data_IF_704952513050
#
_entry.id   IF_704952513050
#
_cell.length_a   1.000
_cell.length_b   1.000
_cell.length_c   1.000
_cell.angle_alpha   90.00
_cell.angle_beta   90.00
_cell.angle_gamma   90.00
#
_symmetry.space_group_name_H-M   'P 1'
#
loop_
_entity.id
_entity.type
_entity.pdbx_description
1 polymer ?
#
# COMPACT_ATOMS: atom_id res chain seq x y z
N UNK A 1 6.10 7.47 -46.85
CA UNK A 1 6.52 8.45 -45.42
C UNK A 1 6.77 7.70 -44.34
N UNK A 2 7.96 7.75 -43.80
CA UNK A 2 7.94 7.07 -42.62
C UNK A 2 8.12 8.72 -41.42
N UNK A 3 7.08 8.82 -40.65
CA UNK A 3 7.32 9.71 -39.80
C UNK A 3 8.30 9.80 -38.63
N UNK A 4 9.61 10.61 -38.58
CA UNK A 4 10.48 10.35 -37.70
C UNK A 4 9.90 10.42 -36.82
N UNK A 5 10.77 9.64 -35.63
CA UNK A 5 10.79 9.04 -34.34
C UNK A 5 11.32 10.52 -33.58
N UNK A 6 10.73 11.12 -33.07
CA UNK A 6 11.40 12.34 -32.49
C UNK A 6 12.62 11.52 -31.48
N UNK A 7 13.71 12.46 -31.58
CA UNK A 7 14.87 11.86 -31.09
C UNK A 7 14.94 12.06 -29.26
N UNK A 8 15.17 10.99 -28.55
CA UNK A 8 15.39 10.92 -27.21
C UNK A 8 16.09 11.89 -26.65
N UNK A 9 15.41 12.64 -25.90
CA UNK A 9 16.35 13.81 -25.13
C UNK A 9 17.55 13.18 -24.68
N UNK A 10 18.83 13.06 -24.59
CA UNK A 10 20.24 13.32 -24.41
C UNK A 10 20.34 13.65 -23.04
N UNK A 11 20.00 14.13 -22.24
CA UNK A 11 19.87 14.48 -21.25
C UNK A 11 18.82 13.61 -19.67
N UNK A 12 19.14 13.24 -18.96
CA UNK A 12 18.40 12.87 -17.94
C UNK A 12 16.84 14.28 -17.56
N UNK A 13 16.43 13.93 -17.36
CA UNK A 13 15.28 15.68 -16.98
C UNK A 13 15.76 16.22 -15.63
N UNK A 14 16.29 17.10 -15.03
CA UNK A 14 16.70 17.66 -14.27
C UNK A 14 15.68 18.82 -13.85
N UNK A 15 15.23 17.96 -12.52
CA UNK A 15 14.14 18.87 -11.76
C UNK A 15 14.22 19.89 -10.51
N UNK A 16 13.58 20.68 -10.19
CA UNK A 16 13.60 22.10 -9.52
C UNK A 16 13.02 22.73 -9.36
N UNK A 17 12.66 22.97 -7.97
CA UNK A 17 11.37 23.48 -7.31
C UNK A 17 10.47 24.08 -8.21
N UNK A 18 11.42 25.20 -8.52
CA UNK A 18 10.74 26.18 -9.98
C UNK A 18 9.76 25.52 -10.62
N UNK A 19 10.32 24.42 -10.97
CA UNK A 19 9.21 23.89 -11.85
C UNK A 19 7.46 23.76 -11.78
N UNK A 20 7.66 23.46 -10.30
CA UNK A 20 6.19 23.30 -9.64
C UNK A 20 5.53 24.94 -9.19
N UNK A 21 4.35 24.79 -9.29
CA UNK A 21 3.36 25.76 -8.50
C UNK A 21 2.48 24.67 -7.30
N UNK A 22 3.69 25.27 -6.20
CA UNK A 22 2.90 24.36 -5.22
C UNK A 22 1.64 24.85 -4.51
N UNK A 23 0.52 23.92 -4.35
CA UNK A 23 -0.44 23.71 -3.68
C UNK A 23 -0.35 23.76 -1.85
N UNK A 24 -1.86 23.28 -1.55
CA UNK A 24 -2.71 22.74 -0.18
C UNK A 24 -1.69 21.75 -0.08
N UNK A 25 -1.28 21.98 1.31
CA UNK A 25 -0.94 20.76 2.30
C UNK A 25 -2.08 19.33 1.84
N UNK A 26 -1.36 18.08 1.47
CA UNK A 26 -2.19 16.85 1.63
C UNK A 26 -1.92 16.06 2.93
N UNK A 27 -1.11 16.33 3.58
CA UNK A 27 -0.46 15.35 5.02
C UNK A 27 0.66 16.28 5.59
N UNK A 28 1.49 15.48 6.59
CA UNK A 28 2.46 15.85 7.39
C UNK A 28 3.06 14.38 7.63
N UNK A 29 3.95 13.99 6.92
CA UNK A 29 4.65 12.93 7.39
C UNK A 29 5.34 13.05 8.90
N UNK A 30 6.28 11.98 9.17
CA UNK A 30 7.26 12.08 10.39
C UNK A 30 8.65 12.70 9.39
N UNK A 31 9.05 13.39 8.55
CA UNK A 31 10.27 13.74 8.39
C UNK A 31 9.83 14.89 7.59
N UNK A 32 8.92 15.78 7.25
CA UNK A 32 8.36 16.40 5.87
C UNK A 32 6.70 16.25 5.73
N UNK A 33 6.52 16.89 5.23
CA UNK A 33 5.35 17.34 4.02
C UNK A 33 5.08 16.94 2.65
N UNK A 34 3.78 16.47 2.66
CA UNK A 34 3.09 16.34 0.82
C UNK A 34 2.55 17.48 0.97
N UNK A 35 2.86 17.92 -0.45
CA UNK A 35 1.70 19.51 -1.25
C UNK A 35 1.56 18.44 -2.26
N UNK A 36 -0.04 19.16 -2.90
CA UNK A 36 -0.51 19.03 -4.17
C UNK A 36 0.62 20.28 -4.52
N UNK A 37 0.65 19.42 -5.90
CA UNK A 37 1.75 20.54 -6.87
C UNK A 37 0.98 20.24 -8.15
N UNK A 38 1.69 20.92 -8.93
CA UNK A 38 1.45 21.10 -10.50
C UNK A 38 2.18 21.50 -11.07
N UNK A 39 2.82 20.59 -12.24
CA UNK A 39 4.64 20.93 -13.07
C UNK A 39 3.95 22.12 -14.51
N UNK A 40 4.77 22.91 -14.26
CA UNK A 40 4.26 24.26 -14.65
C UNK A 40 4.12 24.19 -16.52
N UNK A 41 4.84 23.47 -17.20
CA UNK A 41 5.16 23.20 -18.25
C UNK A 41 4.04 22.82 -19.02
N UNK A 42 3.69 21.21 -18.47
CA UNK A 42 2.41 20.71 -19.17
C UNK A 42 1.11 20.64 -18.01
N UNK A 43 1.14 21.28 -17.43
CA UNK A 43 -0.09 21.44 -16.28
C UNK A 43 -0.37 19.97 -15.38
N UNK A 44 -0.01 19.16 -15.22
CA UNK A 44 0.58 17.56 -14.56
C UNK A 44 0.38 18.19 -13.34
N UNK A 45 -0.50 17.39 -12.29
CA UNK A 45 -1.21 17.24 -11.25
C UNK A 45 -0.18 15.97 -10.39
N UNK A 46 0.35 16.29 -9.73
CA UNK A 46 1.22 15.60 -8.85
C UNK A 46 1.18 16.07 -7.06
N UNK A 47 1.98 15.08 -6.66
CA UNK A 47 2.24 14.99 -5.12
C UNK A 47 4.11 15.48 -5.02
N UNK A 48 4.02 16.16 -4.35
CA UNK A 48 5.14 16.66 -4.05
C UNK A 48 5.74 16.54 -2.51
N UNK A 49 6.22 15.27 -2.06
CA UNK A 49 6.93 15.35 -1.13
C UNK A 49 8.17 15.78 -0.48
N UNK A 50 8.27 16.60 0.41
CA UNK A 50 9.13 17.49 1.01
C UNK A 50 9.96 16.76 2.27
N UNK A 51 11.16 16.55 2.47
CA UNK A 51 12.03 15.95 3.21
C UNK A 51 12.57 16.64 3.50
N UNK A 52 13.11 16.84 4.84
CA UNK A 52 14.40 18.03 5.74
C UNK A 52 15.51 16.84 5.64
N UNK A 53 16.75 17.55 5.00
CA UNK A 53 17.88 16.85 5.79
C UNK A 53 18.45 16.79 6.85
N UNK A 54 18.08 17.61 7.33
CA UNK A 54 18.68 17.79 8.94
C UNK A 54 17.66 16.58 9.72
N UNK A 55 16.29 16.60 9.57
CA UNK A 55 15.61 15.48 10.14
C UNK A 55 16.14 13.93 9.87
N UNK A 56 16.03 13.88 8.78
CA UNK A 56 16.55 12.51 8.37
C UNK A 56 17.94 12.66 8.97
N UNK A 57 18.62 13.25 9.15
CA UNK A 57 19.95 12.34 9.67
C UNK A 57 20.10 12.65 11.21
N UNK A 58 19.18 13.21 12.06
CA UNK A 58 18.63 13.10 13.18
C UNK A 58 17.93 11.84 13.43
N UNK A 59 16.67 11.83 12.66
CA UNK A 59 16.45 10.43 12.65
C UNK A 59 17.45 8.93 12.53
N UNK A 60 18.17 9.43 12.05
CA UNK A 60 19.14 8.26 11.04
C UNK A 60 18.35 7.18 9.92
N UNK A 61 17.68 8.15 9.05
CA UNK A 61 16.52 7.06 7.94
C UNK A 61 16.91 7.65 6.73
N UNK A 62 18.20 8.30 6.85
CA UNK A 62 18.57 8.17 5.21
C UNK A 62 19.14 7.10 4.40
N UNK A 63 19.25 6.22 4.96
CA UNK A 63 19.32 5.15 4.29
C UNK A 63 17.83 4.43 3.81
N UNK A 64 16.65 4.53 4.65
CA UNK A 64 15.60 4.18 4.32
C UNK A 64 15.06 5.27 3.41
N UNK A 65 14.91 6.58 3.59
CA UNK A 65 14.67 7.44 1.78
C UNK A 65 15.21 7.26 0.52
N UNK A 66 16.63 6.24 1.05
CA UNK A 66 17.57 6.43 -0.50
C UNK A 66 16.49 4.84 -1.06
N UNK A 67 16.49 4.02 0.06
CA UNK A 67 15.88 2.82 -0.61
C UNK A 67 14.47 2.91 -1.07
N UNK A 68 13.84 3.75 -0.24
CA UNK A 68 12.47 4.33 -1.23
C UNK A 68 12.66 4.85 -2.48
N UNK A 69 13.43 5.66 -3.02
CA UNK A 69 13.98 6.09 -4.22
C UNK A 69 14.04 4.79 -4.90
N UNK A 70 15.08 4.35 -4.50
CA UNK A 70 15.84 3.35 -5.20
C UNK A 70 14.71 2.00 -5.83
N UNK A 71 13.87 1.91 -5.06
CA UNK A 71 13.32 0.36 -5.26
C UNK A 71 11.82 1.62 -5.76
N UNK A 72 11.13 1.91 -5.62
CA UNK A 72 9.98 2.78 -6.05
C UNK A 72 10.10 3.44 -7.37
N UNK A 73 11.00 3.66 -7.88
CA UNK A 73 11.88 4.86 -9.03
C UNK A 73 11.76 3.23 -10.02
N UNK A 74 11.60 2.11 -9.92
CA UNK A 74 11.64 0.70 -10.54
C UNK A 74 9.98 0.51 -10.74
N UNK A 75 9.53 0.57 -9.83
CA UNK A 75 7.93 0.01 -9.83
C UNK A 75 7.06 0.54 -10.85
N UNK A 76 5.85 0.18 -11.58
CA UNK A 76 5.05 0.56 -12.54
C UNK A 76 4.09 -0.38 -12.53
N UNK A 77 2.81 0.03 -11.54
CA UNK A 77 1.80 -0.83 -11.56
C UNK A 77 0.62 -0.17 -11.18
N UNK A 78 -0.73 -0.21 -11.30
CA UNK A 78 -1.75 0.25 -11.33
C UNK A 78 -1.94 0.25 -9.78
N UNK A 79 -1.59 -0.41 -8.82
CA UNK A 79 -2.21 -0.31 -7.88
C UNK A 79 -0.98 -0.24 -6.93
N UNK A 80 0.06 0.47 -7.20
CA UNK A 80 1.56 0.96 -6.40
C UNK A 80 1.63 2.26 -7.04
N UNK A 81 1.75 3.20 -6.25
CA UNK A 81 1.90 4.79 -5.96
C UNK A 81 2.67 5.29 -6.83
N UNK A 82 3.09 5.29 -7.87
CA UNK A 82 4.12 6.02 -8.82
C UNK A 82 5.04 7.04 -8.38
N UNK A 83 6.29 6.97 -8.11
CA UNK A 83 7.71 7.71 -8.58
C UNK A 83 7.89 8.26 -9.67
N UNK A 84 7.51 9.52 -9.96
CA UNK A 84 7.97 9.94 -11.10
C UNK A 84 9.13 10.01 -11.27
N UNK A 85 9.79 10.84 -9.88
CA UNK A 85 11.44 11.18 -10.46
C UNK A 85 11.33 11.97 -8.62
N UNK A 86 13.34 12.32 -8.41
CA UNK A 86 13.20 13.38 -7.27
C UNK A 86 14.07 14.16 -7.18
N UNK A 87 14.79 15.15 -6.70
CA UNK A 87 15.39 15.95 -6.82
C UNK A 87 16.10 16.70 -5.16
N UNK A 88 16.82 17.41 -4.95
CA UNK A 88 17.53 18.02 -3.92
C UNK A 88 17.66 19.49 -4.18
N UNK A 89 17.83 19.66 -2.70
CA UNK A 89 18.67 21.58 -2.88
C UNK A 89 19.15 21.29 -1.17
N UNK A 90 19.92 22.17 -1.37
CA UNK A 90 20.83 22.43 0.33
C UNK A 90 20.36 21.37 1.70
N UNK A 91 18.97 22.05 1.46
CA UNK A 91 18.35 21.75 3.01
C UNK A 91 17.24 20.62 2.69
N UNK A 92 16.66 20.38 1.61
CA UNK A 92 15.49 19.59 1.47
C UNK A 92 15.33 18.06 0.52
N UNK A 93 15.09 17.30 0.39
CA UNK A 93 14.82 16.25 -0.81
C UNK A 93 13.33 16.42 -1.14
N UNK A 94 13.14 16.02 -2.73
CA UNK A 94 12.17 16.22 -2.93
C UNK A 94 11.70 15.12 -4.27
N UNK A 95 10.91 14.44 -3.49
CA UNK A 95 9.66 13.30 -3.92
C UNK A 95 8.55 13.89 -4.66
N UNK A 96 8.53 13.59 -6.14
CA UNK A 96 7.51 13.93 -7.43
C UNK A 96 6.85 12.96 -7.08
N UNK A 97 5.85 12.38 -6.79
CA UNK A 97 4.78 11.30 -6.74
C UNK A 97 3.28 11.76 -7.19
N UNK A 98 2.63 10.42 -7.97
CA UNK A 98 1.49 10.28 -8.03
C UNK A 98 0.38 10.76 -7.12
N UNK A 99 -0.53 11.39 -7.69
CA UNK A 99 -1.47 12.13 -7.06
C UNK A 99 -2.58 11.32 -6.38
N UNK A 100 -2.72 10.67 -4.81
CA UNK A 100 -3.92 9.71 -4.59
C UNK A 100 -5.06 10.68 -4.18
N UNK A 101 -5.89 11.25 -5.09
CA UNK A 101 -7.25 12.20 -4.66
C UNK A 101 -7.75 11.75 -3.74
N UNK A 102 -8.47 10.89 -3.40
CA UNK A 102 -9.28 10.46 -2.06
C UNK A 102 -7.85 9.96 -0.62
N UNK A 103 -7.31 10.40 -0.67
CA UNK A 103 -6.00 9.88 0.25
C UNK A 103 -6.14 8.98 1.16
N UNK A 104 -5.46 8.83 2.05
CA UNK A 104 -5.19 7.72 3.11
C UNK A 104 -6.68 6.96 3.08
N UNK A 105 -6.12 5.40 2.95
CA UNK A 105 -7.39 4.22 3.25
C UNK A 105 -7.62 3.97 4.27
N UNK A 106 -6.80 4.01 5.52
CA UNK A 106 -6.71 4.29 7.00
C UNK A 106 -8.37 5.22 7.30
N UNK A 107 -8.11 6.17 6.46
CA UNK A 107 -9.56 7.57 6.76
C UNK A 107 -10.62 7.28 6.43
N UNK A 108 -10.84 6.23 5.71
CA UNK A 108 -11.90 5.52 4.71
C UNK A 108 -12.52 4.76 5.77
N UNK A 109 -11.57 3.99 6.65
CA UNK A 109 -12.07 2.64 7.01
C UNK A 109 -12.60 2.82 8.30
N UNK A 110 -12.04 4.10 8.84
CA UNK A 110 -12.28 4.82 10.36
C UNK A 110 -13.55 5.34 10.22
N UNK A 111 -14.17 6.49 8.65
CA UNK A 111 -14.95 6.75 8.68
C UNK A 111 -15.93 5.99 8.43
N UNK A 112 -16.22 4.78 7.86
CA UNK A 112 -17.22 4.05 7.84
C UNK A 112 -17.18 2.99 8.81
N UNK A 113 -16.16 2.68 9.67
CA UNK A 113 -15.92 1.80 10.90
C UNK A 113 -15.81 0.45 10.51
N UNK A 114 -16.41 0.26 9.30
CA UNK A 114 -15.94 -1.14 8.50
C UNK A 114 -16.56 -0.72 7.19
N UNK A 115 -15.86 -1.73 6.11
CA UNK A 115 -16.18 -2.15 4.17
C UNK A 115 -17.69 -3.02 4.73
N UNK A 116 -18.41 -3.00 3.46
CA UNK A 116 -19.17 -4.12 2.84
C UNK A 116 -18.12 -5.22 2.42
N UNK A 117 -18.09 -6.00 2.81
CA UNK A 117 -17.87 -7.03 2.16
C UNK A 117 -17.56 -7.14 0.41
N UNK A 118 -18.39 -6.11 -0.69
CA UNK A 118 -17.96 -6.08 -1.96
C UNK A 118 -16.87 -5.06 -1.60
N UNK A 119 -16.89 -4.40 -1.17
CA UNK A 119 -15.80 -3.07 -1.32
C UNK A 119 -14.04 -3.45 -0.66
N UNK A 120 -14.21 -4.71 0.79
CA UNK A 120 -13.64 -4.97 0.92
C UNK A 120 -12.15 -6.17 0.05
N UNK A 121 -13.80 -7.05 -0.54
CA UNK A 121 -13.00 -7.83 -1.74
C UNK A 121 -12.40 -7.33 -2.65
N UNK A 122 -12.93 -6.14 -3.30
CA UNK A 122 -12.56 -5.29 -4.18
C UNK A 122 -10.47 -4.86 -4.04
N UNK A 123 -10.65 -4.47 -3.02
CA UNK A 123 -9.54 -3.63 -2.33
C UNK A 123 -8.60 -5.07 -1.86
N UNK A 124 -8.66 -6.26 -1.35
CA UNK A 124 -8.13 -7.25 -1.42
C UNK A 124 -7.51 -7.62 -2.79
N UNK A 125 -8.36 -7.80 -3.44
CA UNK A 125 -7.85 -8.43 -5.36
C UNK A 125 -7.16 -7.04 -5.55
N UNK A 126 -6.82 -5.75 -5.58
CA UNK A 126 -5.84 -5.03 -6.10
C UNK A 126 -4.82 -5.29 -5.14
N UNK A 127 -5.03 -5.63 -3.84
CA UNK A 127 -3.73 -5.76 -2.64
C UNK A 127 -3.01 -6.55 -3.58
N UNK A 128 -3.91 -7.79 -3.93
CA UNK A 128 -3.12 -8.96 -4.20
C UNK A 128 -2.14 -9.32 -5.65
N UNK A 129 -2.71 -8.17 -6.24
CA UNK A 129 -2.35 -7.76 -8.12
C UNK A 129 -0.73 -7.18 -7.63
N UNK A 130 -1.05 -5.97 -6.75
CA UNK A 130 -0.06 -5.18 -6.33
C UNK A 130 1.41 -5.92 -5.42
N UNK A 131 0.75 -6.77 -4.78
CA UNK A 131 1.64 -8.07 -4.06
C UNK A 131 2.64 -8.71 -5.06
N UNK A 132 1.80 -9.70 -6.07
CA UNK A 132 2.20 -10.32 -6.72
C UNK A 132 3.12 -9.53 -8.08
N UNK A 133 3.10 -8.49 -8.39
CA UNK A 133 3.65 -7.54 -9.06
C UNK A 133 5.46 -7.48 -8.01
N UNK A 134 5.22 -6.89 -7.20
CA UNK A 134 6.48 -6.56 -6.26
C UNK A 134 7.16 -8.10 -5.87
N UNK A 135 6.75 -9.48 -5.49
CA UNK A 135 7.61 -10.20 -5.14
C UNK A 135 7.92 -10.84 -6.43
N UNK A 136 7.17 -10.79 -7.99
CA UNK A 136 7.99 -11.00 -9.04
C UNK A 136 9.07 -10.20 -9.07
N UNK A 137 9.16 -8.97 -8.98
CA UNK A 137 9.89 -7.87 -8.90
C UNK A 137 11.38 -8.41 -7.56
N UNK A 138 10.98 -9.26 -7.07
CA UNK A 138 11.88 -9.71 -5.53
C UNK A 138 11.75 -8.56 -4.10
N UNK A 139 10.46 -7.61 -4.26
CA UNK A 139 10.85 -6.56 -3.10
C UNK A 139 9.50 -7.50 -2.79
N UNK A 140 9.52 -7.10 -1.08
CA UNK A 140 8.98 -7.59 -0.04
C UNK A 140 8.38 -5.96 0.48
N UNK A 141 7.37 -5.77 1.10
CA UNK A 141 7.01 -4.39 1.31
C UNK A 141 6.98 -4.55 3.07
N UNK A 142 6.91 -5.47 3.54
CA UNK A 142 6.87 -5.35 4.93
C UNK A 142 5.94 -4.68 5.70
N UNK A 143 5.85 -3.54 5.44
CA UNK A 143 4.65 -2.24 6.51
C UNK A 143 3.45 -2.75 5.98
N UNK A 144 2.63 -3.39 5.57
CA UNK A 144 1.42 -2.96 4.79
C UNK A 144 -0.08 -2.68 6.26
N UNK A 145 -0.26 -1.71 5.76
CA UNK A 145 -1.44 -1.36 6.63
C UNK A 145 -1.88 -0.40 5.89
N UNK A 146 -3.36 0.20 6.55
CA UNK A 146 -4.27 1.11 6.38
C UNK A 146 -3.83 2.57 5.99
N UNK A 147 -2.52 2.74 6.71
CA UNK A 147 -2.14 4.09 6.70
C UNK A 147 -0.94 4.25 5.17
N UNK A 148 -0.24 3.39 4.79
CA UNK A 148 0.44 3.29 3.99
C UNK A 148 0.10 2.87 2.82
N UNK A 149 -1.70 2.55 2.77
CA UNK A 149 -2.52 2.16 1.42
C UNK A 149 -3.34 3.85 1.34
N UNK A 150 -2.95 4.28 -0.09
CA UNK A 150 -3.80 5.48 -0.85
C UNK A 150 -4.64 5.26 -1.75
N UNK A 151 -5.89 5.92 -1.65
CA UNK A 151 -6.66 6.36 -2.34
C UNK A 151 -6.73 6.97 -3.50
N UNK A 152 -6.60 6.47 -5.34
CA UNK A 152 -7.00 7.32 -6.30
C UNK A 152 -8.15 7.62 -6.53
N UNK A 153 -8.30 8.72 -7.50
CA UNK A 153 -8.94 9.30 -8.15
C UNK A 153 -10.48 8.48 -8.22
N UNK A 154 -10.06 7.35 -8.90
CA UNK A 154 -10.85 6.22 -9.14
C UNK A 154 -11.76 5.66 -8.14
N UNK A 155 -10.94 5.32 -7.39
CA UNK A 155 -11.42 4.23 -6.10
C UNK A 155 -10.22 2.99 -6.26
N UNK A 156 -9.51 3.09 -7.13
CA UNK A 156 -8.48 2.03 -6.76
C UNK A 156 -7.46 2.60 -5.53
N UNK A 157 -7.05 1.42 -5.17
CA UNK A 157 -5.28 1.11 -4.03
C UNK A 157 -4.86 1.63 -4.63
N UNK A 158 -3.58 2.40 -4.24
CA UNK A 158 -2.39 2.07 -4.23
C UNK A 158 -0.93 2.53 -2.83
N UNK A 159 -0.78 1.26 -3.08
CA UNK A 159 0.80 0.91 -2.09
C UNK A 159 1.50 2.00 -2.41
N UNK A 160 1.99 2.77 -0.88
CA UNK A 160 2.96 3.80 -0.41
C UNK A 160 3.72 3.26 0.17
N UNK A 161 4.38 4.06 0.65
CA UNK A 161 6.06 4.22 1.64
C UNK A 161 6.84 2.35 1.55
N UNK A 162 7.16 2.91 0.83
CA UNK A 162 8.59 1.55 0.58
C UNK A 162 10.11 1.93 1.62
N UNK A 163 9.28 2.46 2.24
CA UNK A 163 11.20 2.91 3.08
C UNK A 163 11.29 2.02 3.71
N UNK A 164 10.55 0.93 4.32
CA UNK A 164 10.95 -0.69 5.05
C UNK A 164 10.58 -1.80 3.72
N UNK A 165 10.63 -1.35 2.63
CA UNK A 165 10.45 -2.56 1.79
C UNK A 165 12.16 -3.17 1.40
N UNK A 166 12.69 -4.03 0.92
CA UNK A 166 13.59 -4.80 0.38
C UNK A 166 13.87 -5.46 -0.74
N UNK A 167 14.82 -5.37 -1.69
CA UNK A 167 15.06 -5.99 -2.75
C UNK A 167 15.66 -7.04 -2.17
N UNK A 168 15.04 -8.27 -2.35
CA UNK A 168 15.28 -9.81 -1.53
C UNK A 168 15.54 -10.40 -2.96
N UNK A 169 16.52 -11.13 -3.57
CA UNK A 169 17.48 -11.60 -4.62
C UNK A 169 17.65 -12.87 -4.29
N UNK A 170 17.78 -13.23 -3.11
CA UNK A 170 18.02 -14.32 -2.56
C UNK A 170 17.08 -14.97 -1.26
N UNK A 171 16.26 -14.22 -0.91
CA UNK A 171 15.13 -14.41 -0.20
C UNK A 171 15.73 -14.90 1.52
N UNK A 172 16.03 -14.32 2.17
CA UNK A 172 16.60 -14.66 3.49
C UNK A 172 17.20 -12.98 3.95
N UNK A 173 16.13 -12.65 5.11
CA UNK A 173 17.24 -11.09 5.99
C UNK A 173 16.41 -11.47 7.30
N UNK A 174 16.93 -10.54 8.41
CA UNK A 174 16.98 -10.03 9.64
C UNK A 174 16.95 -8.64 10.18
N UNK A 175 15.71 -8.02 10.10
CA UNK A 175 15.40 -7.19 10.37
C UNK A 175 13.67 -6.79 11.39
N UNK A 176 13.51 -6.07 12.68
CA UNK A 176 11.92 -6.17 13.28
C UNK A 176 11.67 -4.52 12.51
N UNK A 177 10.72 -4.61 11.72
CA UNK A 177 10.27 -3.39 10.90
C UNK A 177 8.21 -3.62 11.25
N UNK A 178 7.79 -2.75 11.11
CA UNK A 178 5.97 -2.89 10.89
C UNK A 178 5.28 -2.35 12.45
N UNK A 179 4.25 -1.95 11.95
CA UNK A 179 3.28 -1.63 13.78
C UNK A 179 3.05 -3.19 13.90
N UNK A 180 3.08 -3.06 15.31
CA UNK A 180 2.77 -4.39 16.02
C UNK A 180 1.68 -5.06 15.14
N UNK A 181 0.58 -4.67 15.35
CA UNK A 181 -0.58 -5.70 14.80
C UNK A 181 -0.58 -6.58 13.51
N UNK A 182 -0.01 -6.35 12.72
CA UNK A 182 0.61 -6.13 11.38
C UNK A 182 1.80 -6.97 11.18
N UNK A 183 2.38 -7.16 12.25
CA UNK A 183 3.66 -7.85 12.55
C UNK A 183 3.19 -9.33 12.09
N UNK A 184 4.16 -10.64 11.61
CA UNK A 184 3.32 -11.60 11.44
C UNK A 184 4.77 -12.64 12.71
N UNK A 185 4.04 -13.65 13.25
CA UNK A 185 4.66 -14.53 14.50
C UNK A 185 6.28 -14.60 13.99
N UNK A 186 6.65 -15.21 13.11
CA UNK A 186 7.98 -15.57 12.58
C UNK A 186 9.32 -13.86 12.84
N UNK A 187 8.26 -12.69 12.96
CA UNK A 187 9.46 -11.60 13.00
C UNK A 187 9.09 -11.16 14.57
N UNK A 188 8.38 -11.89 15.31
CA UNK A 188 7.89 -11.94 17.16
C UNK A 188 9.36 -12.21 17.78
N UNK A 189 9.78 -13.68 17.05
CA UNK A 189 10.29 -14.59 17.98
C UNK A 189 11.88 -14.13 17.54
N UNK A 190 12.61 -13.60 18.08
CA UNK A 190 13.93 -13.83 18.20
C UNK A 190 14.97 -14.93 18.62
N UNK A 191 15.54 -15.94 17.92
CA UNK A 191 16.31 -16.76 18.49
C UNK A 191 16.02 -18.27 17.43
N UNK A 192 16.97 -19.41 17.26
CA UNK A 192 18.31 -19.13 17.74
C UNK A 192 19.23 -19.25 16.64
N UNK A 193 19.16 -19.86 15.40
CA UNK A 193 19.76 -19.56 14.20
C UNK A 193 19.00 -18.49 13.23
N UNK A 194 19.39 -17.24 13.17
CA UNK A 194 18.88 -16.28 12.20
C UNK A 194 16.93 -16.35 11.56
N UNK A 195 16.63 -15.05 12.25
CA UNK A 195 15.42 -14.73 12.19
C UNK A 195 15.27 -14.89 10.17
N UNK A 196 14.65 -15.81 9.72
CA UNK A 196 14.29 -15.91 8.54
C UNK A 196 12.93 -15.22 7.64
N UNK A 197 12.67 -14.82 7.55
CA UNK A 197 11.22 -14.47 6.68
C UNK A 197 11.47 -14.24 5.31
N UNK A 198 10.36 -14.53 4.46
CA UNK A 198 10.48 -13.75 3.00
C UNK A 198 9.06 -13.36 2.30
N UNK A 199 8.71 -13.12 1.19
CA UNK A 199 7.82 -12.70 1.01
C UNK A 199 6.09 -13.37 1.70
N UNK A 200 6.07 -14.21 2.44
CA UNK A 200 4.97 -14.51 3.26
C UNK A 200 4.34 -13.45 4.01
N UNK A 201 5.58 -12.58 5.07
CA UNK A 201 5.07 -11.67 5.66
C UNK A 201 4.62 -10.57 5.34
N UNK A 202 4.65 -10.43 3.47
CA UNK A 202 3.27 -9.63 3.19
C UNK A 202 1.78 -10.05 3.02
N UNK A 203 1.74 -11.66 3.00
CA UNK A 203 0.48 -12.78 3.37
C UNK A 203 -0.54 -12.68 4.21
N UNK A 204 0.44 -12.59 5.08
CA UNK A 204 -0.19 -12.57 6.62
C UNK A 204 -0.70 -11.02 7.46
N UNK A 205 0.24 -10.14 6.93
CA UNK A 205 -0.74 -8.59 6.89
C UNK A 205 -1.80 -8.50 5.76
N UNK A 206 -1.60 -9.04 4.66
CA UNK A 206 -2.58 -9.15 3.60
C UNK A 206 -3.82 -9.70 4.61
N UNK A 207 -3.89 -10.71 5.18
CA UNK A 207 -4.97 -11.13 6.53
C UNK A 207 -5.30 -10.30 6.95
N UNK A 208 -4.42 -9.80 8.24
CA UNK A 208 -4.78 -8.71 8.80
C UNK A 208 -5.59 -7.67 8.49
N UNK A 209 -4.96 -7.20 7.13
CA UNK A 209 -5.89 -6.35 6.29
C UNK A 209 -7.35 -6.14 5.86
N UNK A 210 -7.43 -7.74 5.67
CA UNK A 210 -8.63 -8.15 5.05
C UNK A 210 -9.90 -8.37 6.27
N UNK A 211 -9.54 -8.68 7.30
CA UNK A 211 -10.31 -9.00 8.90
C UNK A 211 -10.32 -7.51 9.17
N UNK A 212 -9.17 -6.37 8.98
CA UNK A 212 -9.52 -5.14 9.86
C UNK A 212 -10.33 -4.25 9.08
N UNK A 213 -10.44 -4.64 7.84
CA UNK A 213 -11.55 -4.23 6.54
C UNK A 213 -13.05 -4.42 7.07
N UNK A 214 -13.23 -6.17 7.24
CA UNK A 214 -14.42 -6.44 7.28
C UNK A 214 -14.78 -6.16 8.97
N UNK A 215 -14.15 -6.45 9.90
CA UNK A 215 -14.62 -5.61 11.36
C UNK A 215 -14.10 -4.18 11.91
N UNK A 216 -13.12 -3.46 11.25
CA UNK A 216 -12.97 -2.48 11.67
C UNK A 216 -12.16 -2.09 12.38
N UNK A 217 -11.38 -3.01 13.32
CA UNK A 217 -10.08 -3.15 13.68
C UNK A 217 -9.13 -4.40 13.80
N UNK A 218 -8.10 -4.40 14.21
CA UNK A 218 -6.78 -5.08 14.22
C UNK A 218 -7.27 -6.81 14.52
N UNK A 219 -7.01 -8.20 14.30
CA UNK A 219 -7.61 -9.14 14.86
C UNK A 219 -6.91 -9.66 16.43
N UNK A 220 -5.84 -9.10 16.45
CA UNK A 220 -4.88 -9.22 17.64
C UNK A 220 -4.95 -7.77 18.42
N UNK A 221 -5.69 -7.11 18.02
CA UNK A 221 -5.62 -5.72 19.25
C UNK A 221 -5.67 -5.70 20.09
N UNK A 222 -4.73 -5.38 21.09
CA UNK A 222 -4.87 -5.39 22.48
C UNK A 222 -3.70 -3.98 22.68
N UNK A 223 -3.40 -4.15 24.35
CA UNK A 223 -1.92 -3.96 25.45
C UNK A 223 -0.99 -4.95 24.50
N UNK A 224 0.29 -4.11 23.98
CA UNK A 224 1.34 -4.78 23.40
C UNK A 224 1.96 -6.01 23.55
N UNK A 225 1.80 -6.23 24.97
CA UNK A 225 2.34 -7.73 25.59
C UNK A 225 1.23 -8.70 25.06
N UNK A 226 -0.42 -8.35 25.30
CA UNK A 226 -1.10 -9.29 24.68
C UNK A 226 -1.25 -9.70 23.17
N UNK A 227 -1.44 -8.19 22.50
CA UNK A 227 -0.92 -8.12 21.10
C UNK A 227 0.00 -9.64 20.70
N UNK A 228 1.37 -9.09 20.93
CA UNK A 228 2.16 -9.92 20.86
C UNK A 228 2.10 -11.91 21.31
N UNK A 229 1.14 -11.74 21.88
CA UNK A 229 0.62 -13.46 22.86
C UNK A 229 -0.09 -13.80 21.97
N UNK A 230 -0.94 -13.07 21.40
CA UNK A 230 -2.16 -13.45 20.18
C UNK A 230 -1.69 -13.87 19.33
N UNK A 231 -0.72 -13.32 18.40
CA UNK A 231 -0.24 -12.85 17.41
C UNK A 231 0.93 -14.13 17.22
N UNK A 232 2.02 -14.51 18.44
CA UNK A 232 1.77 -16.23 18.70
C UNK A 232 1.74 -17.15 18.94
N UNK A 233 0.32 -16.76 18.84
CA UNK A 233 -0.58 -17.96 19.35
C UNK A 233 -1.87 -18.49 17.76
N UNK A 234 -1.95 -17.34 17.47
CA UNK A 234 -2.58 -17.05 16.25
C UNK A 234 -4.05 -16.57 16.89
N UNK A 235 -4.11 -16.26 17.71
CA UNK A 235 -5.41 -15.88 18.95
C UNK A 235 -6.67 -14.95 18.24
N UNK A 236 -7.66 -15.60 17.19
CA UNK A 236 -7.89 -13.92 16.90
C UNK A 236 -10.08 -14.68 17.48
N UNK A 237 -10.70 -13.64 17.24
CA UNK A 237 -12.22 -13.72 17.61
C UNK A 237 -12.86 -13.41 16.06
N UNK A 238 -13.32 -13.76 14.96
CA UNK A 238 -14.00 -13.76 13.97
C UNK A 238 -15.87 -13.25 14.36
N UNK A 239 -16.10 -12.37 14.22
CA UNK A 239 -17.46 -11.74 14.87
C UNK A 239 -18.21 -12.81 13.78
N UNK A 240 -19.43 -12.87 14.19
CA UNK A 240 -20.69 -13.85 13.90
C UNK A 240 -21.14 -13.04 11.99
N UNK A 241 -20.83 -12.07 12.25
CA UNK A 241 -21.10 -10.83 11.48
C UNK A 241 -20.86 -11.38 9.75
N UNK A 242 -19.42 -12.00 9.76
CA UNK A 242 -18.70 -12.06 8.99
C UNK A 242 -18.65 -13.54 8.02
N UNK A 243 -18.87 -13.37 7.04
CA UNK A 243 -19.27 -14.41 6.40
C UNK A 243 -18.62 -15.41 6.35
N UNK A 244 -18.53 -16.84 6.22
CA UNK A 244 -18.60 -18.33 5.77
C UNK A 244 -17.29 -17.81 5.47
N UNK A 245 -17.58 -17.60 3.79
CA UNK A 245 -16.33 -17.62 2.56
C UNK A 245 -15.72 -16.50 3.27
N UNK A 246 -15.42 -14.92 3.76
CA UNK A 246 -14.49 -14.05 4.20
C UNK A 246 -13.53 -14.67 5.24
N UNK A 247 -13.88 -15.61 5.94
CA UNK A 247 -13.62 -16.38 7.95
C UNK A 247 -12.71 -17.19 6.66
N UNK A 248 -13.11 -18.03 5.92
CA UNK A 248 -12.35 -19.14 5.35
C UNK A 248 -10.87 -18.41 4.86
N UNK A 249 -10.99 -17.58 4.05
CA UNK A 249 -10.00 -16.99 3.39
C UNK A 249 -9.33 -16.27 4.23
N UNK A 250 -9.49 -15.47 5.77
CA UNK A 250 -9.16 -15.00 6.68
C UNK A 250 -7.96 -16.21 7.11
N UNK A 251 -8.61 -16.85 7.81
CA UNK A 251 -7.89 -18.26 8.38
C UNK A 251 -7.04 -19.21 7.75
N UNK A 252 -7.01 -18.78 6.05
CA UNK A 252 -6.49 -19.32 5.39
C UNK A 252 -4.93 -18.52 5.06
N UNK A 253 -5.17 -16.91 5.21
CA UNK A 253 -3.93 -15.72 5.39
C UNK A 253 -3.16 -15.92 6.70
N UNK A 254 -3.97 -15.96 8.20
CA UNK A 254 -3.25 -15.73 8.85
C UNK A 254 -2.83 -17.63 9.86
N UNK A 255 -2.10 -18.01 8.82
CA UNK A 255 -1.45 -18.99 9.47
C UNK A 255 -0.22 -18.91 10.18
N UNK A 256 -0.28 -19.68 11.25
CA UNK A 256 1.20 -19.40 12.03
C UNK A 256 2.16 -19.93 11.28
N UNK A 257 1.97 -21.20 10.58
CA UNK A 257 3.00 -21.73 9.63
C UNK A 257 3.22 -20.78 8.23
N UNK A 258 4.47 -19.83 7.99
CA UNK A 258 3.76 -18.77 6.59
C UNK A 258 4.10 -20.19 5.19
N UNK A 259 4.71 -21.15 5.29
CA UNK A 259 4.63 -22.19 4.34
C UNK A 259 3.27 -22.56 4.01
N UNK A 260 2.29 -22.62 4.75
CA UNK A 260 1.10 -23.45 4.57
C UNK A 260 -0.22 -21.47 4.43
N UNK A 261 0.57 -20.61 4.60
CA UNK A 261 -0.41 -20.16 4.04
C UNK A 261 -0.81 -19.54 2.91
N UNK A 262 -2.23 -19.65 2.21
CA UNK A 262 -2.23 -19.76 0.71
C UNK A 262 -1.95 -18.83 0.12
N UNK A 263 -0.67 -19.43 -1.10
CA UNK A 263 -0.09 -18.00 -2.15
C UNK A 263 -0.98 -17.19 -2.81
N UNK A 264 -0.80 -16.53 -3.10
CA UNK A 264 -1.56 -14.79 -4.05
C UNK A 264 -2.41 -15.62 -5.13
N UNK A 265 -1.95 -16.37 -5.82
CA UNK A 265 -2.62 -17.10 -7.22
C UNK A 265 -3.74 -17.71 -7.07
N UNK A 266 -3.76 -18.12 -5.54
CA UNK A 266 -5.14 -18.87 -5.15
C UNK A 266 -6.06 -17.72 -4.60
N UNK A 267 -5.57 -16.85 -3.71
CA UNK A 267 -6.32 -15.79 -2.88
C UNK A 267 -6.72 -15.09 -4.27
N UNK A 268 -6.35 -14.84 -5.00
CA UNK A 268 -7.47 -14.60 -6.65
C UNK A 268 -8.47 -15.04 -7.33
N UNK A 269 -8.00 -16.31 -6.67
CA UNK A 269 -9.46 -17.47 -7.26
C UNK A 269 -10.32 -18.27 -6.06
N UNK A 270 -9.77 -17.41 -5.05
CA UNK A 270 -10.90 -17.26 -3.74
C UNK A 270 -12.51 -17.19 -3.92
N UNK A 271 -13.29 -17.78 -3.33
CA UNK A 271 -14.74 -18.30 -3.67
C UNK A 271 -15.47 -16.76 -3.36
N UNK A 272 -14.83 -16.19 -2.11
CA UNK A 272 -15.06 -15.16 -1.34
C UNK A 272 -14.51 -13.97 -2.41
N UNK A 273 -13.50 -13.79 -3.06
CA UNK A 273 -12.96 -12.85 -4.17
C UNK A 273 -13.75 -12.89 -5.51
N UNK A 274 -13.73 -14.06 -5.93
CA UNK A 274 -15.02 -14.64 -7.08
C UNK A 274 -15.73 -13.73 -7.39
N UNK A 275 -17.03 -13.78 -5.77
CA UNK A 275 -17.99 -13.63 -5.79
C UNK A 275 -18.69 -12.10 -5.65
N UNK A 276 -17.69 -11.68 -4.97
CA UNK A 276 -17.47 -10.04 -4.80
C UNK A 276 -17.30 -9.12 -5.91
N UNK A 277 -16.07 -9.33 -6.65
CA UNK A 277 -15.25 -8.84 -7.62
C UNK A 277 -16.23 -9.28 -8.92
N UNK A 278 -16.29 -10.37 -9.55
CA UNK A 278 -17.67 -10.01 -10.24
C UNK A 278 -18.70 -9.96 -10.60
N UNK A 279 -19.45 -9.53 -9.21
CA UNK A 279 -20.54 -9.44 -9.15
C UNK A 279 -20.35 -7.88 -8.36
N UNK A 280 -19.38 -7.28 -8.44
CA UNK A 280 -19.17 -6.15 -8.04
C UNK A 280 -18.72 -4.41 -9.33
N UNK A 281 -18.24 -5.03 -10.35
CA UNK A 281 -18.52 -4.51 -11.90
C UNK A 281 -19.87 -4.52 -12.35
N UNK A 282 -20.91 -5.58 -11.62
CA UNK A 282 -22.33 -5.66 -12.36
C UNK A 282 -22.94 -4.39 -11.39
N UNK A 283 -22.95 -4.04 -10.11
CA UNK A 283 -23.10 -3.04 -9.06
C UNK A 283 -22.84 -1.73 -9.40
N UNK A 284 -21.46 -1.76 -9.45
CA UNK A 284 -20.91 -0.48 -9.80
C UNK A 284 -21.77 -0.04 -11.18
N UNK A 285 -21.28 -0.95 -12.29
CA UNK A 285 -22.31 -0.19 -13.53
C UNK A 285 -23.63 -0.02 -12.99
N UNK A 286 -24.47 -0.50 -12.26
CA UNK A 286 -25.66 -0.10 -11.72
C UNK A 286 -25.74 1.41 -11.33
N UNK A 287 -24.91 1.53 -10.13
CA UNK A 287 -25.44 2.66 -9.53
C UNK A 287 -25.02 3.70 -10.45
N UNK A 288 -23.73 3.48 -11.34
CA UNK A 288 -23.48 5.00 -12.13
C UNK A 288 -24.02 5.23 -13.12
N UNK A 289 -24.88 4.23 -13.81
CA UNK A 289 -26.06 3.95 -14.55
C UNK A 289 -27.46 4.88 -14.01
N UNK A 290 -27.75 4.58 -13.12
CA UNK A 290 -28.55 5.62 -12.06
C UNK A 290 -28.18 6.72 -11.85
N UNK A 291 -27.29 7.12 -11.52
CA UNK A 291 -26.35 8.52 -11.44
C UNK A 291 -26.70 9.51 -12.43
N UNK A 292 -26.71 8.92 -13.87
CA UNK A 292 -26.59 9.90 -14.57
C UNK A 292 -28.08 9.96 -15.40
N UNK A 293 -29.08 9.63 -14.83
CA UNK A 293 -30.56 9.67 -15.12
C UNK A 293 -31.55 10.65 -14.57
N UNK A 294 -30.74 11.87 -13.72
CA UNK A 294 -31.32 12.99 -13.12
C UNK A 294 -30.39 14.41 -13.18
N UNK A 295 -30.99 14.70 -14.62
CA UNK A 295 -30.61 16.42 -14.71
C UNK A 295 -31.61 16.24 -15.60
N UNK A 296 -33.00 17.11 -15.57
CA UNK A 296 -33.64 17.66 -15.96
C UNK A 296 -33.32 18.76 -16.65
N UNK A 297 -32.67 19.31 -18.06
CA UNK A 297 -33.03 20.96 -18.31
C UNK A 297 -33.82 21.09 -18.16
N UNK A 298 -33.72 22.99 -17.20
CA UNK A 298 -34.08 24.09 -17.03
C UNK A 298 -32.83 25.31 -17.24
#
# INVERSE_FOLDING_TARGET
MLSSIPPQPSTPRQFHLGMFEIGKPLGKGKFGRVYLARERSSGFVCALKVLHKIELQQGKVEKQVRREIEIQSNLAHPNILRLFGHFHDSKRIFLILEFAGKGELYKHLRREQRFPEWKAASYVAQMCAALKYLHKKHVIHRDIKPENILVGIHGEIKISDFGWSVHAPNNRRNTMCGTLDYLPPEMLKPGKDENWYNEKVDLWSLGVLTYEFLVGEAPFEDTPSMTQKRIARGEMTIPPFVSAEAKDLIKKLLVLDPEKRIPLHEVEQHPWIIKHCVKGERAYNRTSASSNKQRPSE
#
